data_IF_372273312020
#
_entry.id   IF_372273312020
#
_cell.length_a   1.000
_cell.length_b   1.000
_cell.length_c   1.000
_cell.angle_alpha   90.00
_cell.angle_beta   90.00
_cell.angle_gamma   90.00
#
_symmetry.space_group_name_H-M   'P 1'
#
loop_
_entity.id
_entity.type
_entity.pdbx_description
1 polymer ?
#
# COMPACT_ATOMS: atom_id res chain seq x y z
N UNK A 1 27.05 -1.60 -19.49
CA UNK A 1 28.08 -2.32 -18.48
C UNK A 1 27.40 -1.93 -16.80
N UNK A 2 26.17 -3.03 -16.68
CA UNK A 2 25.97 -3.00 -15.12
C UNK A 2 26.93 -4.05 -14.32
N UNK A 3 27.87 -2.89 -13.28
CA UNK A 3 28.49 -3.92 -12.66
C UNK A 3 27.83 -4.49 -11.69
N UNK A 4 28.29 -6.33 -11.80
CA UNK A 4 27.55 -7.34 -10.92
C UNK A 4 28.71 -7.55 -9.77
N UNK A 5 27.64 -6.72 -8.67
CA UNK A 5 28.32 -6.86 -7.41
C UNK A 5 27.75 -7.89 -6.23
N UNK A 6 28.85 -8.65 -6.61
CA UNK A 6 28.83 -10.03 -5.68
C UNK A 6 28.81 -9.66 -4.10
N UNK A 7 27.30 -9.97 -3.57
CA UNK A 7 27.25 -9.63 -2.42
C UNK A 7 26.99 -11.42 -1.52
N UNK A 8 27.75 -11.52 -0.96
CA UNK A 8 28.11 -12.73 -0.69
C UNK A 8 27.10 -13.05 1.24
N UNK A 9 25.79 -13.41 1.24
CA UNK A 9 24.61 -13.50 2.52
C UNK A 9 24.69 -14.72 3.34
N UNK A 10 24.99 -15.07 4.29
CA UNK A 10 24.74 -16.47 5.06
C UNK A 10 23.26 -16.64 5.26
N UNK A 11 23.01 -17.77 4.63
CA UNK A 11 21.49 -18.29 4.69
C UNK A 11 21.44 -19.53 5.64
N UNK A 12 20.28 -19.90 6.51
CA UNK A 12 19.98 -21.19 7.23
C UNK A 12 20.10 -22.25 5.95
N UNK A 13 20.05 -23.09 6.53
CA UNK A 13 20.67 -24.35 5.20
C UNK A 13 19.44 -25.06 4.86
N UNK A 14 18.07 -24.86 5.96
CA UNK A 14 16.86 -24.87 5.33
C UNK A 14 16.69 -24.44 4.25
N UNK A 15 17.04 -22.62 4.22
CA UNK A 15 16.55 -21.87 3.12
C UNK A 15 17.37 -22.67 2.02
N UNK A 16 18.57 -22.11 2.01
CA UNK A 16 19.34 -22.73 0.73
C UNK A 16 18.92 -23.87 -0.13
N UNK A 17 18.88 -25.09 0.93
CA UNK A 17 17.92 -26.32 -0.16
C UNK A 17 16.39 -25.90 -0.58
N UNK A 18 15.86 -25.28 -0.44
CA UNK A 18 14.80 -24.50 -1.20
C UNK A 18 15.30 -23.93 -2.04
N UNK A 19 15.57 -22.89 -1.69
CA UNK A 19 16.44 -22.25 -3.00
C UNK A 19 16.96 -22.71 -4.18
N UNK A 20 17.72 -23.84 -4.10
CA UNK A 20 18.14 -24.83 -4.82
C UNK A 20 17.26 -25.45 -5.49
N UNK A 21 15.52 -26.20 -4.96
CA UNK A 21 14.38 -26.71 -5.08
C UNK A 21 14.30 -25.80 -6.37
N UNK A 22 13.80 -24.92 -6.15
CA UNK A 22 13.44 -23.76 -6.99
C UNK A 22 14.49 -23.95 -8.11
N UNK A 23 15.51 -23.90 -8.50
CA UNK A 23 16.86 -23.44 -9.40
C UNK A 23 16.30 -24.64 -10.20
N UNK A 24 16.75 -26.11 -9.27
CA UNK A 24 15.68 -27.13 -10.18
C UNK A 24 14.53 -27.32 -10.99
N UNK A 25 13.34 -26.75 -10.45
CA UNK A 25 12.09 -26.58 -10.89
C UNK A 25 12.26 -26.02 -12.41
N UNK A 26 13.19 -24.59 -11.93
CA UNK A 26 13.10 -24.16 -13.34
C UNK A 26 14.15 -24.14 -14.48
N UNK A 27 14.38 -25.47 -14.38
CA UNK A 27 14.86 -26.71 -15.51
C UNK A 27 16.39 -25.92 -15.86
N UNK A 28 16.97 -26.87 -17.16
CA UNK A 28 18.17 -26.68 -17.46
C UNK A 28 18.52 -25.00 -18.04
N UNK A 29 19.52 -24.36 -17.07
CA UNK A 29 20.24 -23.10 -17.25
C UNK A 29 19.50 -21.92 -16.26
N UNK A 30 18.37 -22.63 -15.22
CA UNK A 30 18.56 -21.29 -14.54
C UNK A 30 18.94 -21.27 -13.35
N UNK A 31 20.06 -20.26 -12.90
CA UNK A 31 21.12 -20.00 -12.41
C UNK A 31 20.12 -19.71 -10.73
N UNK A 32 20.80 -19.64 -9.58
CA UNK A 32 20.56 -19.09 -7.97
C UNK A 32 20.09 -18.23 -8.16
N UNK A 33 21.36 -17.32 -8.79
CA UNK A 33 21.30 -15.91 -8.75
C UNK A 33 19.72 -15.64 -9.71
N UNK A 34 19.47 -16.10 -10.61
CA UNK A 34 18.14 -15.84 -11.64
C UNK A 34 17.12 -15.90 -10.51
N UNK A 35 16.76 -17.09 -9.64
CA UNK A 35 15.94 -17.32 -8.81
C UNK A 35 15.62 -16.12 -7.50
N UNK A 36 17.05 -15.84 -6.94
CA UNK A 36 17.36 -14.69 -6.43
C UNK A 36 16.69 -13.44 -6.77
N UNK A 37 17.01 -13.18 -7.90
CA UNK A 37 16.50 -11.88 -8.68
C UNK A 37 14.89 -11.84 -8.85
N UNK A 38 14.45 -13.43 -9.60
CA UNK A 38 13.08 -12.89 -9.36
C UNK A 38 12.41 -13.17 -8.37
N UNK A 39 12.92 -13.68 -7.22
CA UNK A 39 12.14 -13.69 -6.00
C UNK A 39 12.50 -12.11 -5.40
N UNK A 40 12.99 -11.39 -5.56
CA UNK A 40 13.48 -10.06 -5.05
C UNK A 40 12.36 -9.04 -6.21
N UNK A 41 11.97 -9.02 -7.46
CA UNK A 41 11.47 -8.31 -8.66
C UNK A 41 9.94 -8.38 -7.49
N UNK A 42 9.56 -9.94 -7.82
CA UNK A 42 8.48 -10.43 -7.06
C UNK A 42 8.06 -9.80 -5.83
N UNK A 43 8.95 -9.91 -5.03
CA UNK A 43 8.71 -8.83 -3.20
C UNK A 43 8.80 -7.46 -3.33
N UNK A 44 9.11 -6.78 -4.56
CA UNK A 44 8.96 -5.50 -4.75
C UNK A 44 7.88 -4.93 -5.08
N UNK A 45 7.79 -6.40 -6.40
CA UNK A 45 6.12 -5.52 -7.14
C UNK A 45 4.85 -6.05 -5.92
N UNK A 46 4.86 -6.84 -4.96
CA UNK A 46 3.76 -7.10 -4.00
C UNK A 46 4.16 -5.68 -2.73
N UNK A 47 5.03 -5.42 -2.62
CA UNK A 47 5.63 -4.54 -1.72
C UNK A 47 4.56 -3.15 -2.11
N UNK A 48 5.32 -3.25 -3.61
CA UNK A 48 4.84 -1.87 -4.27
C UNK A 48 3.14 -1.78 -4.31
N UNK A 49 2.40 -2.86 -4.87
CA UNK A 49 0.85 -2.67 -4.29
C UNK A 49 0.40 -3.06 -3.48
N UNK A 50 0.96 -3.16 -2.40
CA UNK A 50 0.64 -2.86 -0.93
C UNK A 50 0.53 -1.66 -0.59
N UNK A 51 1.75 -0.82 -0.60
CA UNK A 51 2.05 0.55 -0.44
C UNK A 51 0.75 1.56 -1.38
N UNK A 52 0.53 0.74 -2.88
CA UNK A 52 -0.15 2.05 -3.40
C UNK A 52 -1.75 1.52 -2.71
N UNK A 53 -2.15 0.00 -2.60
CA UNK A 53 -3.62 0.04 -2.00
C UNK A 53 -3.65 0.42 -0.41
N UNK A 54 -2.36 0.82 0.57
CA UNK A 54 -2.53 1.22 1.68
C UNK A 54 -3.12 3.14 1.36
N UNK A 55 -2.03 3.66 0.53
CA UNK A 55 -2.21 5.07 0.10
C UNK A 55 -3.47 5.05 -0.42
N UNK A 56 -4.30 4.25 -1.27
CA UNK A 56 -5.94 4.89 -1.97
C UNK A 56 -6.41 4.50 -0.52
N UNK A 57 -6.16 3.71 0.40
CA UNK A 57 -7.31 3.86 1.72
C UNK A 57 -7.03 4.99 2.64
N UNK A 58 -6.20 5.43 2.31
CA UNK A 58 -5.16 6.63 3.16
C UNK A 58 -6.08 7.95 2.79
N UNK A 59 -6.04 8.40 1.36
CA UNK A 59 -6.58 8.85 0.54
C UNK A 59 -8.27 9.20 0.79
N UNK A 60 -8.52 8.04 0.56
CA UNK A 60 -10.09 7.82 0.75
C UNK A 60 -10.87 8.42 2.39
N UNK A 61 -9.70 7.87 3.39
CA UNK A 61 -10.08 8.33 4.70
C UNK A 61 -10.07 9.38 5.13
N UNK A 62 -8.77 10.32 4.54
CA UNK A 62 -8.99 11.85 4.45
C UNK A 62 -9.98 12.48 3.53
N UNK A 63 -10.24 12.01 2.42
CA UNK A 63 -11.46 12.36 1.73
C UNK A 63 -12.71 12.22 2.43
N UNK A 64 -13.42 11.41 3.08
CA UNK A 64 -14.00 11.31 4.03
C UNK A 64 -13.98 12.21 5.27
N UNK A 65 -12.91 12.37 5.97
CA UNK A 65 -12.85 13.37 7.18
C UNK A 65 -13.16 14.59 6.65
N UNK A 66 -12.68 14.99 5.24
CA UNK A 66 -12.80 15.95 4.66
C UNK A 66 -14.45 16.45 4.43
N UNK A 67 -15.04 15.34 4.03
CA UNK A 67 -16.70 15.80 3.61
C UNK A 67 -17.47 15.76 4.63
N UNK A 68 -17.20 14.94 5.67
CA UNK A 68 -17.64 15.22 7.16
C UNK A 68 -17.33 16.66 7.85
N UNK A 69 -16.30 17.05 7.35
CA UNK A 69 -16.09 18.04 8.28
C UNK A 69 -16.72 19.03 7.47
N UNK A 70 -16.65 19.36 6.08
CA UNK A 70 -17.52 19.71 4.78
C UNK A 70 -19.19 19.98 5.31
N UNK A 71 -19.83 18.32 5.53
CA UNK A 71 -21.42 18.89 5.67
C UNK A 71 -21.05 18.82 7.38
N UNK A 72 -20.55 18.70 8.31
CA UNK A 72 -20.75 19.58 9.73
C UNK A 72 -20.60 20.71 9.69
N UNK A 73 -19.87 21.33 8.76
CA UNK A 73 -19.87 22.99 8.76
C UNK A 73 -21.31 23.65 8.05
N UNK A 74 -21.23 22.90 7.31
CA UNK A 74 -22.92 22.98 6.34
C UNK A 74 -24.10 23.18 7.48
N UNK A 75 -24.25 21.92 7.88
CA UNK A 75 -25.28 21.96 9.15
C UNK A 75 -24.73 23.01 10.43
N UNK A 76 -23.75 22.73 10.80
CA UNK A 76 -24.16 24.35 11.86
C UNK A 76 -24.30 26.02 10.95
N UNK A 77 -23.67 26.15 9.91
CA UNK A 77 -24.17 27.66 9.00
C UNK A 77 -25.93 27.17 9.17
N UNK A 78 -26.37 26.49 8.72
CA UNK A 78 -27.68 25.66 8.74
C UNK A 78 -28.49 26.29 10.06
N UNK A 79 -28.11 25.14 11.14
CA UNK A 79 -28.64 25.60 12.81
C UNK A 79 -28.42 27.68 13.16
N UNK A 80 -26.90 27.84 12.74
CA UNK A 80 -26.75 29.23 12.80
C UNK A 80 -28.01 30.22 12.51
N UNK A 81 -28.05 29.85 11.55
CA UNK A 81 -29.13 30.40 10.29
C UNK A 81 -30.96 30.50 11.27
N UNK A 82 -31.02 29.15 11.55
CA UNK A 82 -32.34 28.95 12.08
C UNK A 82 -32.00 29.32 13.51
N UNK A 83 -31.58 29.23 14.28
CA UNK A 83 -31.17 30.04 15.59
C UNK A 83 -31.51 31.07 15.81
N UNK A 84 -30.79 32.16 14.48
CA UNK A 84 -30.25 34.00 13.90
C UNK A 84 -32.20 34.19 13.83
N UNK A 85 -32.79 33.75 13.66
CA UNK A 85 -34.22 33.47 13.23
C UNK A 85 -35.43 33.85 14.67
N UNK A 86 -35.45 34.91 15.20
CA UNK A 86 -36.39 34.78 16.55
C UNK A 86 -37.68 35.14 15.78
N UNK A 87 -38.27 33.87 16.25
CA UNK A 87 -39.62 33.98 15.90
C UNK A 87 -40.58 33.94 13.85
N UNK A 88 -40.51 32.54 13.61
CA UNK A 88 -41.13 32.66 12.21
C UNK A 88 -42.43 32.13 13.02
N UNK A 89 -42.87 31.55 14.35
CA UNK A 89 -44.44 31.75 14.84
C UNK A 89 -45.33 33.07 14.43
N UNK A 90 -45.61 33.65 13.33
CA UNK A 90 -46.66 34.02 13.32
C UNK A 90 -48.23 33.52 13.69
N UNK A 91 -49.27 33.63 14.07
CA UNK A 91 -50.51 32.98 14.38
C UNK A 91 -51.43 32.71 13.17
#
# INVERSE_FOLDING_TARGET
MTEETTTTIKVPKALRDRLHALADEGGRGTTLADVLRELLEEHDSIRTRQLLAFDTLLQRAQADQEAKSKADQTVQRALAYLQRRPGGVTA
#
